data_IF_606239368806
#
_entry.id   IF_606239368806
#
_cell.length_a   1.000
_cell.length_b   1.000
_cell.length_c   1.000
_cell.angle_alpha   90.00
_cell.angle_beta   90.00
_cell.angle_gamma   90.00
#
_symmetry.space_group_name_H-M   'P 1'
#
loop_
_entity.id
_entity.type
_entity.pdbx_description
1 polymer ?
#
# COMPACT_ATOMS: atom_id res chain seq x y z
N UNK A 1 -10.84 -15.36 -6.17
CA UNK A 1 -9.88 -14.95 -5.91
C UNK A 1 -9.42 -14.24 -7.33
N UNK A 2 -9.23 -13.11 -7.77
CA UNK A 2 -8.74 -12.33 -9.39
C UNK A 2 -7.75 -12.08 -9.36
N UNK A 3 -7.13 -11.58 -8.71
CA UNK A 3 -5.30 -11.11 -8.57
C UNK A 3 -4.57 -12.23 -8.84
N UNK A 4 -4.22 -12.96 -10.27
CA UNK A 4 -3.31 -13.80 -9.90
C UNK A 4 -2.20 -13.18 -11.20
N UNK A 5 -0.87 -14.07 -11.27
CA UNK A 5 -0.53 -13.71 -12.69
C UNK A 5 -0.86 -13.34 -13.94
N UNK A 6 -1.59 -14.63 -14.16
CA UNK A 6 -2.48 -14.52 -15.39
C UNK A 6 -3.49 -13.17 -15.54
N UNK A 7 -3.86 -12.90 -14.45
CA UNK A 7 -4.83 -11.59 -14.39
C UNK A 7 -3.73 -10.58 -14.51
N UNK A 8 -2.98 -10.44 -13.88
CA UNK A 8 -2.05 -8.95 -14.29
C UNK A 8 -1.41 -9.25 -15.52
N UNK A 9 -0.65 -10.49 -16.17
CA UNK A 9 -0.30 -10.28 -17.77
C UNK A 9 -1.27 -9.69 -18.73
N UNK A 10 -2.41 -10.79 -18.87
CA UNK A 10 -3.66 -11.33 -19.48
C UNK A 10 -4.65 -9.83 -19.48
N UNK A 11 -4.81 -9.64 -18.79
CA UNK A 11 -6.25 -8.45 -18.43
C UNK A 11 -5.44 -6.77 -18.06
N UNK A 12 -4.11 -7.03 -17.56
CA UNK A 12 -3.66 -5.67 -16.82
C UNK A 12 -2.20 -5.84 -17.61
N UNK A 13 -2.03 -5.94 -18.77
CA UNK A 13 -1.02 -6.12 -19.47
C UNK A 13 0.69 -6.00 -19.11
N UNK A 14 0.60 -6.51 -17.58
CA UNK A 14 1.75 -6.12 -16.79
C UNK A 14 2.91 -7.23 -17.09
N UNK A 15 3.68 -7.62 -18.14
CA UNK A 15 5.20 -7.85 -18.61
C UNK A 15 6.17 -8.05 -17.43
N UNK A 16 6.52 -6.76 -16.82
CA UNK A 16 7.07 -6.74 -15.97
C UNK A 16 6.78 -5.29 -14.60
N UNK A 17 7.45 -5.78 -13.54
CA UNK A 17 7.49 -5.14 -12.63
C UNK A 17 8.42 -3.43 -12.52
N UNK A 18 7.97 -2.24 -12.77
CA UNK A 18 8.50 -1.15 -12.38
C UNK A 18 9.70 -1.09 -11.76
N UNK A 19 11.13 0.07 -12.13
CA UNK A 19 11.91 -0.42 -11.36
C UNK A 19 12.10 0.66 -10.25
N UNK A 20 11.37 1.64 -10.50
CA UNK A 20 11.16 2.69 -8.70
C UNK A 20 9.48 2.90 -9.29
N UNK A 21 9.31 3.36 -7.77
CA UNK A 21 7.72 3.89 -7.62
C UNK A 21 7.76 5.42 -7.21
N UNK A 22 6.81 6.15 -7.31
CA UNK A 22 6.42 7.96 -6.83
C UNK A 22 5.10 7.52 -5.73
N UNK A 23 5.66 8.49 -5.09
CA UNK A 23 4.31 8.73 -3.63
C UNK A 23 4.58 10.51 -3.72
N UNK A 24 3.31 11.09 -3.53
CA UNK A 24 2.79 12.45 -3.57
C UNK A 24 2.82 12.39 -2.05
N UNK A 25 3.36 13.33 -1.39
CA UNK A 25 3.07 13.81 -0.03
C UNK A 25 3.39 14.46 0.87
N UNK A 26 3.24 15.02 2.00
CA UNK A 26 3.65 16.45 2.39
C UNK A 26 4.80 16.58 2.64
N UNK A 27 5.98 17.70 3.01
CA UNK A 27 6.81 18.29 3.79
C UNK A 27 7.12 17.18 4.78
N UNK A 28 6.09 17.77 6.01
CA UNK A 28 6.16 16.64 7.02
C UNK A 28 6.06 15.67 7.52
N UNK A 29 5.46 14.67 6.24
CA UNK A 29 5.76 13.17 5.72
C UNK A 29 6.97 12.75 5.47
N UNK A 30 7.64 13.50 4.22
CA UNK A 30 9.01 13.16 4.12
C UNK A 30 9.65 13.04 5.53
N UNK A 31 9.54 14.48 6.48
CA UNK A 31 10.72 14.23 7.47
C UNK A 31 10.44 13.53 8.40
N UNK A 32 8.97 13.30 8.48
CA UNK A 32 8.85 11.63 9.56
C UNK A 32 9.57 10.68 8.49
N UNK A 33 9.47 10.13 7.16
CA UNK A 33 10.37 9.22 6.63
C UNK A 33 11.78 8.70 6.83
N UNK A 34 11.81 9.68 6.48
CA UNK A 34 13.84 10.14 6.31
C UNK A 34 13.77 10.19 8.02
N UNK A 35 13.21 11.14 9.00
CA UNK A 35 14.19 10.77 10.32
C UNK A 35 13.85 9.38 11.16
N UNK A 36 12.85 8.41 10.59
CA UNK A 36 12.10 7.40 11.41
C UNK A 36 13.07 6.36 10.45
N UNK A 37 13.04 6.31 9.28
CA UNK A 37 13.66 5.54 8.26
C UNK A 37 12.72 4.41 7.98
N UNK A 38 11.17 4.63 7.97
CA UNK A 38 10.04 3.74 8.06
C UNK A 38 9.16 4.65 6.80
N UNK A 39 8.30 3.71 6.39
CA UNK A 39 7.15 3.80 5.56
C UNK A 39 6.21 3.55 6.45
N UNK A 40 4.60 4.67 6.31
CA UNK A 40 3.74 4.52 6.87
C UNK A 40 2.49 3.34 6.41
N UNK A 41 2.18 2.38 6.86
CA UNK A 41 0.84 1.84 5.69
C UNK A 41 -0.44 2.16 6.91
N UNK A 42 -1.02 2.94 6.18
CA UNK A 42 -2.18 2.91 6.85
C UNK A 42 -3.34 1.75 6.58
N UNK A 43 -4.07 1.56 7.30
CA UNK A 43 -5.34 0.93 7.85
C UNK A 43 -6.41 1.02 6.34
N UNK A 44 -6.73 0.01 5.66
CA UNK A 44 -7.37 0.23 3.91
C UNK A 44 -8.72 1.24 4.39
N UNK A 45 -9.60 0.63 5.12
CA UNK A 45 -10.14 1.82 5.90
C UNK A 45 -10.28 3.27 6.11
N UNK A 46 -9.14 3.44 5.84
CA UNK A 46 -8.39 5.11 6.21
C UNK A 46 -8.10 5.61 4.36
N UNK A 47 -8.31 4.42 3.56
CA UNK A 47 -8.31 5.21 1.86
C UNK A 47 -9.11 6.29 1.36
N UNK A 48 -8.96 6.67 0.00
CA UNK A 48 -9.73 7.87 -0.29
C UNK A 48 -11.07 7.16 -0.95
N UNK A 49 -10.43 6.13 -1.40
CA UNK A 49 -11.76 4.94 -2.25
C UNK A 49 -12.54 4.55 -1.10
N UNK A 50 -13.89 4.97 -0.39
CA UNK A 50 -14.26 4.22 0.64
C UNK A 50 -14.67 2.78 -0.47
N UNK A 51 -14.88 2.55 -1.28
CA UNK A 51 -15.65 1.40 -1.98
C UNK A 51 -14.43 0.00 -2.13
N UNK A 52 -13.05 0.55 -2.39
CA UNK A 52 -12.07 -0.68 -2.07
C UNK A 52 -11.84 -1.19 -1.17
N UNK A 53 -12.33 -0.28 0.18
CA UNK A 53 -12.47 -0.97 1.81
C UNK A 53 -13.30 -2.08 2.03
N UNK A 54 -14.52 -2.13 1.12
CA UNK A 54 -15.82 -2.80 1.35
C UNK A 54 -15.44 -4.36 1.01
N UNK A 55 -15.68 -5.11 1.63
CA UNK A 55 -15.97 -6.87 1.19
C UNK A 55 -17.63 -7.42 1.40
N UNK A 56 -17.72 -8.02 0.73
CA UNK A 56 -18.88 -8.70 0.39
C UNK A 56 -19.68 -8.99 2.00
N UNK A 57 -18.87 -10.53 1.96
CA UNK A 57 -18.79 -11.45 2.89
C UNK A 57 -18.37 -11.44 4.55
N UNK A 58 -17.02 -11.00 4.56
CA UNK A 58 -16.31 -10.82 5.90
C UNK A 58 -16.05 -8.84 6.34
N UNK A 59 -17.65 -8.57 6.94
CA UNK A 59 -17.35 -7.11 7.47
C UNK A 59 -16.54 -6.59 8.83
N UNK A 60 -15.84 -5.98 8.27
CA UNK A 60 -14.60 -5.00 8.80
C UNK A 60 -13.47 -5.68 8.56
N UNK A 61 -13.09 -6.18 6.98
CA UNK A 61 -12.23 -6.90 6.81
C UNK A 61 -11.36 -6.18 6.61
N UNK A 62 -11.45 -4.85 5.91
CA UNK A 62 -10.12 -3.57 5.77
C UNK A 62 -9.52 -3.62 6.89
N UNK A 63 -9.40 -3.71 8.02
CA UNK A 63 -9.07 -3.30 9.30
C UNK A 63 -7.80 -4.43 9.15
N UNK A 64 -8.02 -5.60 8.54
CA UNK A 64 -6.64 -6.34 8.88
C UNK A 64 -5.56 -6.08 7.37
N UNK A 65 -6.00 -5.07 6.82
CA UNK A 65 -4.74 -5.03 5.82
C UNK A 65 -4.35 -3.36 5.86
N UNK A 66 -3.42 -3.56 5.67
CA UNK A 66 -2.45 -1.98 5.66
C UNK A 66 -1.98 -1.54 4.47
N UNK A 67 -1.91 -0.66 3.62
CA UNK A 67 -1.37 -0.26 2.61
C UNK A 67 -0.68 0.98 2.51
N UNK A 68 0.34 0.91 1.10
CA UNK A 68 0.88 2.62 1.24
C UNK A 68 0.51 2.49 -1.09
N UNK A 69 0.40 4.15 -1.02
CA UNK A 69 0.02 4.09 -2.25
C UNK A 69 0.94 4.69 -3.03
N UNK A 70 1.51 4.45 -4.09
CA UNK A 70 2.17 5.04 -4.93
C UNK A 70 1.58 5.23 -6.83
N UNK A 71 2.48 5.51 -7.62
CA UNK A 71 2.56 4.72 -9.17
C UNK A 71 3.51 4.78 -9.63
N UNK A 72 3.73 3.75 -10.60
CA UNK A 72 4.40 3.90 -11.93
C UNK A 72 4.95 5.23 -12.52
N UNK A 73 3.94 5.92 -12.99
CA UNK A 73 3.94 6.85 -13.83
C UNK A 73 5.19 8.09 -13.72
N UNK A 74 5.90 7.81 -13.90
CA UNK A 74 7.13 8.61 -13.51
C UNK A 74 6.92 10.49 -14.47
N UNK A 75 6.03 10.59 -15.27
CA UNK A 75 5.49 12.19 -15.68
C UNK A 75 4.60 12.54 -14.20
N UNK A 76 5.16 13.47 -13.82
CA UNK A 76 4.26 14.42 -12.95
C UNK A 76 2.44 14.31 -13.35
N UNK A 77 1.53 13.75 -12.67
CA UNK A 77 0.49 14.65 -12.55
C UNK A 77 -0.61 15.42 -11.84
N UNK A 78 -0.68 16.76 -12.16
CA UNK A 78 -1.26 17.96 -11.79
C UNK A 78 -2.66 17.30 -10.43
N UNK A 79 -3.64 16.11 -11.04
CA UNK A 79 -4.31 15.81 -9.72
C UNK A 79 -3.88 15.29 -8.68
N UNK A 80 -2.57 14.36 -9.04
CA UNK A 80 -2.01 13.94 -7.77
C UNK A 80 -1.62 15.21 -6.76
N UNK A 81 -0.59 15.92 -7.47
CA UNK A 81 -0.15 17.06 -6.63
C UNK A 81 -1.23 17.91 -5.90
N UNK A 82 -2.04 18.30 -6.91
CA UNK A 82 -3.50 19.13 -6.30
C UNK A 82 -4.12 17.94 -4.62
N UNK A 83 -4.40 17.07 -5.50
CA UNK A 83 -5.06 15.83 -4.53
C UNK A 83 -4.48 15.92 -3.27
N UNK A 84 -3.15 15.28 -2.93
CA UNK A 84 -2.05 14.54 -2.17
C UNK A 84 -1.31 15.57 -1.32
N UNK A 85 -1.28 16.71 -1.94
CA UNK A 85 -0.41 17.99 -1.85
C UNK A 85 -0.43 18.94 -1.88
N UNK A 86 -1.59 19.87 -2.20
CA UNK A 86 -1.84 21.19 -2.17
C UNK A 86 -1.62 21.37 -3.44
N UNK A 87 -0.38 20.96 -4.31
CA UNK A 87 0.34 21.39 -4.95
C UNK A 87 2.04 22.29 -4.45
N UNK A 88 1.86 21.89 -2.99
CA UNK A 88 2.47 22.84 -1.91
C UNK A 88 3.38 21.45 -0.91
N UNK A 89 4.14 20.65 -1.99
CA UNK A 89 4.63 19.35 -1.13
C UNK A 89 5.89 18.49 -2.17
N UNK A 90 6.10 17.31 -1.81
CA UNK A 90 6.86 16.82 -2.57
C UNK A 90 6.43 15.19 -3.11
N UNK A 91 7.60 14.75 -3.95
CA UNK A 91 6.96 13.79 -4.60
C UNK A 91 8.49 13.11 -4.65
N UNK A 92 8.24 11.30 -3.82
CA UNK A 92 9.24 11.00 -3.48
C UNK A 92 9.64 9.68 -4.29
N UNK A 93 10.51 9.66 -4.97
CA UNK A 93 10.54 8.59 -5.59
C UNK A 93 11.74 7.05 -4.91
N UNK A 94 11.24 5.86 -5.05
CA UNK A 94 11.97 4.95 -4.62
C UNK A 94 11.96 3.61 -5.08
N UNK A 95 13.02 2.82 -4.96
CA UNK A 95 12.91 1.49 -5.68
C UNK A 95 11.72 0.58 -5.02
N UNK A 96 11.79 -0.39 -6.25
CA UNK A 96 10.29 -1.38 -6.02
C UNK A 96 10.34 -2.41 -4.78
N UNK A 97 11.95 -2.89 -4.33
CA UNK A 97 12.12 -2.94 -2.78
C UNK A 97 12.36 -2.35 -1.57
N UNK A 98 11.97 -1.39 -0.93
CA UNK A 98 12.77 -0.41 -0.19
C UNK A 98 13.01 -1.06 1.47
N UNK A 99 11.80 -2.00 1.43
CA UNK A 99 12.41 -2.08 2.88
C UNK A 99 13.77 -2.87 3.27
N UNK A 100 13.49 -3.34 4.43
CA UNK A 100 14.89 -3.73 5.29
C UNK A 100 15.65 -4.63 5.06
N UNK A 101 16.43 -5.04 4.59
CA UNK A 101 16.84 -6.40 4.04
C UNK A 101 16.57 -7.10 2.63
N UNK A 102 16.62 -5.69 1.76
CA UNK A 102 16.10 -5.48 0.22
C UNK A 102 16.36 -6.68 -0.22
N UNK A 103 15.24 -7.66 -0.55
CA UNK A 103 14.92 -8.10 -1.20
C UNK A 103 14.24 -8.02 -3.01
N UNK A 104 14.51 -8.44 -3.96
CA UNK A 104 13.58 -8.34 -5.29
C UNK A 104 12.01 -9.20 -5.18
N UNK A 105 11.17 -8.09 -5.20
CA UNK A 105 10.02 -8.91 -5.85
C UNK A 105 9.64 -10.44 -6.24
N UNK A 106 9.29 -11.32 -6.37
CA UNK A 106 8.72 -12.48 -6.37
C UNK A 106 7.20 -12.21 -7.35
N UNK A 107 6.90 -12.45 -8.16
CA UNK A 107 5.40 -12.76 -8.40
C UNK A 107 5.15 -14.37 -8.24
N UNK A 108 4.31 -14.34 -7.62
CA UNK A 108 3.54 -15.55 -7.26
C UNK A 108 1.99 -15.69 -8.05
N UNK A 109 1.57 -16.73 -8.31
CA UNK A 109 0.21 -17.16 -8.73
C UNK A 109 -0.90 -16.66 -8.30
N UNK A 110 -0.98 -16.61 -7.34
CA UNK A 110 -1.85 -15.65 -6.23
C UNK A 110 -1.38 -14.35 -5.37
N UNK A 111 -2.10 -13.14 -5.28
CA UNK A 111 -1.79 -12.10 -4.75
C UNK A 111 -0.89 -11.27 -5.38
N UNK A 112 -0.20 -11.48 -6.65
CA UNK A 112 0.96 -10.88 -7.16
C UNK A 112 2.20 -10.52 -6.93
N UNK A 113 2.91 -9.42 -6.94
CA UNK A 113 4.02 -9.24 -6.46
C UNK A 113 4.10 -9.48 -4.64
N UNK A 114 5.32 -9.95 -4.51
CA UNK A 114 5.26 -10.46 -2.81
C UNK A 114 7.08 -10.65 -2.43
N UNK A 115 7.38 -9.51 -1.47
CA UNK A 115 8.38 -9.34 -0.94
C UNK A 115 8.61 -9.42 0.61
N UNK A 116 9.73 -9.88 1.51
CA UNK A 116 10.22 -9.78 2.79
C UNK A 116 10.38 -8.71 3.52
N UNK A 117 10.65 -8.37 4.61
CA UNK A 117 11.41 -7.45 5.22
C UNK A 117 12.22 -7.63 6.51
N UNK A 118 13.28 -7.35 6.75
CA UNK A 118 13.91 -7.79 7.86
C UNK A 118 13.20 -6.93 9.23
N UNK A 119 12.14 -7.44 9.88
CA UNK A 119 11.27 -6.80 10.66
C UNK A 119 10.22 -7.93 11.07
N UNK A 120 8.92 -7.37 12.03
CA UNK A 120 8.29 -7.72 12.13
C UNK A 120 7.40 -6.25 12.57
N UNK A 121 6.08 -6.64 12.14
CA UNK A 121 4.42 -5.90 12.07
C UNK A 121 4.12 -6.42 13.25
N UNK A 122 3.28 -6.07 14.06
CA UNK A 122 2.35 -6.90 14.79
C UNK A 122 1.03 -5.96 14.74
N UNK A 123 0.15 -7.17 14.75
CA UNK A 123 -1.39 -6.39 14.84
C UNK A 123 -1.84 -7.04 16.50
N UNK A 124 -2.47 -5.81 17.56
CA UNK A 124 -2.91 -6.37 18.70
C UNK A 124 -4.43 -6.23 18.17
N UNK A 125 -4.86 -7.33 19.22
CA UNK A 125 -6.87 -7.16 19.08
C UNK A 125 -7.19 -6.28 20.44
N UNK A 126 -8.36 -6.19 20.30
CA UNK A 126 -9.06 -5.90 22.01
C UNK A 126 -9.65 -7.02 22.33
N UNK A 127 -10.24 -7.32 23.62
CA UNK A 127 -10.28 -8.68 23.98
C UNK A 127 -9.00 -9.30 24.18
N UNK A 128 -9.18 -10.98 24.13
CA UNK A 128 -8.76 -12.22 24.21
C UNK A 128 -8.67 -13.19 23.44
N UNK A 129 -8.33 -12.12 21.90
CA UNK A 129 -8.27 -12.69 20.65
C UNK A 129 -6.62 -13.08 20.07
N UNK A 130 -6.58 -13.36 19.49
CA UNK A 130 -5.29 -13.93 18.56
C UNK A 130 -4.25 -12.31 18.19
N UNK A 131 -3.53 -12.42 18.22
CA UNK A 131 -2.65 -11.72 18.31
C UNK A 131 -2.06 -12.13 16.83
N UNK A 132 -1.68 -11.31 15.76
CA UNK A 132 -0.75 -11.47 14.41
C UNK A 132 -0.10 -11.02 14.18
N UNK A 133 0.64 -10.90 13.31
CA UNK A 133 1.84 -9.84 12.46
C UNK A 133 2.76 -10.88 11.37
N UNK A 134 2.93 -10.35 10.79
CA UNK A 134 3.74 -10.08 9.10
C UNK A 134 4.45 -9.96 9.38
N UNK A 135 5.85 -10.37 8.25
CA UNK A 135 7.45 -9.89 7.82
C UNK A 135 6.99 -9.77 6.66
N UNK A 136 5.98 -10.14 5.52
CA UNK A 136 5.56 -9.90 4.47
C UNK A 136 4.69 -8.90 3.57
N UNK A 137 5.57 -8.12 2.58
CA UNK A 137 5.07 -7.17 2.11
C UNK A 137 4.20 -7.68 0.85
N UNK A 138 3.38 -7.28 0.08
CA UNK A 138 2.26 -7.66 -1.15
C UNK A 138 3.09 -6.87 -1.89
N UNK A 139 3.29 -6.86 -2.86
CA UNK A 139 3.39 -5.64 -3.88
C UNK A 139 4.82 -5.28 -4.19
N UNK A 140 5.19 -4.61 -4.95
CA UNK A 140 4.14 -3.82 -5.55
C UNK A 140 3.29 -4.47 -6.81
N UNK A 141 2.22 -4.22 -6.25
CA UNK A 141 0.95 -4.87 -7.31
C UNK A 141 0.29 -3.41 -8.03
N UNK A 142 0.14 -3.17 -9.60
CA UNK A 142 -0.95 -2.31 -10.08
C UNK A 142 -2.87 -2.39 -9.55
N UNK A 143 -3.34 -1.45 -9.12
CA UNK A 143 -4.54 -1.47 -8.72
C UNK A 143 -4.84 -1.97 -10.39
N UNK A 144 -6.04 -2.67 -9.94
CA UNK A 144 -7.48 -3.04 -11.36
C UNK A 144 -8.93 -1.93 -11.23
N UNK A 145 -8.67 -0.74 -12.76
CA UNK A 145 -9.76 0.12 -12.64
C UNK A 145 -10.69 -0.68 -13.22
N UNK A 146 -11.33 -1.02 -12.66
CA UNK A 146 -12.57 -0.84 -13.63
C UNK A 146 -14.31 -0.47 -13.15
N UNK A 147 -15.42 -0.48 -13.55
CA UNK A 147 -17.21 -0.25 -13.38
C UNK A 147 -17.56 -1.35 -12.80
N UNK A 148 -17.20 -3.03 -13.41
CA UNK A 148 -17.88 -3.94 -13.11
C UNK A 148 -17.73 -4.32 -11.85
N UNK A 149 -19.22 -4.25 -10.98
CA UNK A 149 -19.38 -4.25 -9.66
C UNK A 149 -18.88 -6.13 -8.87
N UNK A 150 -19.18 -6.84 -10.31
CA UNK A 150 -18.49 -8.19 -9.26
C UNK A 150 -16.80 -8.16 -8.95
N UNK A 151 -15.95 -7.20 -9.01
CA UNK A 151 -15.04 -6.82 -9.04
C UNK A 151 -14.82 -6.17 -7.88
N UNK A 152 -15.47 -5.26 -7.68
CA UNK A 152 -15.05 -3.58 -7.03
C UNK A 152 -15.71 -4.15 -5.13
N UNK A 153 -16.41 -5.10 -4.93
CA UNK A 153 -16.85 -5.33 -3.49
C UNK A 153 -16.66 -7.23 -3.22
N UNK A 154 -15.59 -7.42 -3.71
CA UNK A 154 -15.12 -9.15 -3.90
C UNK A 154 -15.69 -9.71 -2.81
N UNK A 155 -16.06 -10.90 -2.51
CA UNK A 155 -16.09 -12.06 -1.33
C UNK A 155 -14.27 -12.26 -1.02
N UNK A 156 -14.53 -11.93 0.30
CA UNK A 156 -13.50 -12.52 1.08
C UNK A 156 -13.43 -14.02 1.45
N UNK A 157 -14.59 -14.63 1.35
CA UNK A 157 -14.78 -15.95 1.60
C UNK A 157 -15.08 -16.89 0.61
N UNK A 158 -14.25 -18.09 0.31
CA UNK A 158 -14.08 -18.87 -0.49
C UNK A 158 -14.49 -20.37 -0.15
N UNK A 159 -15.25 -21.07 -0.93
CA UNK A 159 -15.79 -21.95 -0.53
C UNK A 159 -14.76 -23.07 -1.63
N UNK A 160 -14.41 -24.34 -0.92
CA UNK A 160 -13.81 -25.16 -1.38
C UNK A 160 -13.90 -26.79 -0.69
N UNK A 161 -14.94 -27.56 -2.02
CA UNK A 161 -14.95 -29.18 -1.24
C UNK A 161 -16.04 -28.67 0.15
N UNK A 162 -16.73 -28.48 0.13
CA UNK A 162 -17.00 -28.36 1.63
C UNK A 162 -16.72 -27.73 2.77
N UNK A 163 -15.59 -26.69 2.23
CA UNK A 163 -14.80 -26.17 3.64
C UNK A 163 -15.06 -24.48 2.98
N UNK A 164 -14.94 -23.55 3.87
CA UNK A 164 -14.52 -22.25 3.62
C UNK A 164 -13.38 -21.81 3.73
N UNK A 165 -12.88 -20.62 2.79
CA UNK A 165 -11.44 -20.52 3.28
C UNK A 165 -11.46 -18.53 3.61
N UNK A 166 -10.47 -17.56 4.24
CA UNK A 166 -10.64 -16.42 4.10
C UNK A 166 -9.54 -15.98 3.07
N UNK A 167 -9.13 -15.39 2.13
CA UNK A 167 -8.76 -14.25 1.40
C UNK A 167 -9.32 -12.98 1.22
N UNK A 168 -7.56 -12.57 1.00
CA UNK A 168 -7.49 -11.33 1.66
C UNK A 168 -6.67 -9.90 0.45
N UNK A 169 -6.23 -11.01 -0.37
CA UNK A 169 -5.30 -10.46 -1.29
C UNK A 169 -5.74 -9.59 -2.24
N UNK A 170 -7.14 -9.80 -2.41
CA UNK A 170 -7.88 -9.03 -3.57
C UNK A 170 -8.74 -7.52 -2.94
N UNK A 171 -8.54 -7.42 -1.58
CA UNK A 171 -9.66 -6.96 -0.62
C UNK A 171 -8.45 -5.58 -0.92
N UNK A 172 -9.00 -3.79 -1.54
CA UNK A 172 -8.05 -3.03 -1.38
C UNK A 172 -7.44 -3.38 -3.50
N UNK A 173 -7.68 -4.01 -3.71
CA UNK A 173 -6.59 -3.95 -5.34
C UNK A 173 -7.64 -3.57 -6.34
N UNK A 174 -9.05 -3.13 -5.89
CA UNK A 174 -10.13 -2.64 -7.38
C UNK A 174 -10.45 -1.30 -6.83
N UNK A 175 -10.58 -0.43 -8.05
CA UNK A 175 -10.97 1.27 -7.66
C UNK A 175 -12.15 1.23 -8.45
N UNK A 176 -13.11 2.15 -8.89
CA UNK A 176 -13.86 2.63 -9.56
C UNK A 176 -12.79 3.53 -11.12
N UNK A 177 -13.36 3.04 -12.31
CA UNK A 177 -12.55 3.95 -13.06
C UNK A 177 -12.59 5.38 -12.87
N UNK A 178 -13.26 6.10 -11.99
CA UNK A 178 -13.25 7.25 -11.73
C UNK A 178 -11.93 7.78 -11.08
N UNK A 179 -11.48 7.37 -10.43
CA UNK A 179 -9.31 7.06 -9.89
C UNK A 179 -8.24 6.39 -10.69
N UNK A 180 -9.00 6.12 -11.65
CA UNK A 180 -7.67 5.60 -12.85
C UNK A 180 -6.89 6.79 -13.05
N UNK A 181 -7.41 7.69 -12.89
CA UNK A 181 -6.18 9.14 -13.28
C UNK A 181 -4.95 9.19 -12.24
N UNK A 182 -4.82 8.42 -10.67
CA UNK A 182 -3.94 7.57 -9.76
C UNK A 182 -2.70 6.57 -10.53
N UNK A 183 -3.14 5.96 -11.68
CA UNK A 183 -2.37 4.92 -11.80
C UNK A 183 -1.76 4.06 -10.32
N UNK A 184 -2.34 3.90 -9.98
CA UNK A 184 -1.70 3.55 -8.41
C UNK A 184 -1.52 2.03 -8.58
N UNK A 185 0.13 2.17 -8.04
CA UNK A 185 0.42 0.92 -7.75
C UNK A 185 0.45 0.90 -6.07
N UNK A 186 0.41 -0.36 -5.18
CA UNK A 186 0.31 -0.67 -3.84
C UNK A 186 1.07 -1.68 -3.10
N UNK A 187 1.84 -1.32 -1.97
CA UNK A 187 2.25 -2.30 -1.12
C UNK A 187 1.03 -2.27 -0.27
N UNK A 188 1.31 -3.42 0.48
CA UNK A 188 0.26 -4.31 1.51
C UNK A 188 1.16 -5.18 2.11
N UNK A 189 0.47 -4.67 3.51
CA UNK A 189 0.47 -5.78 4.59
C UNK A 189 -0.70 -6.25 5.22
N UNK A 190 -0.41 -7.86 5.02
CA UNK A 190 -1.85 -8.25 5.38
C UNK A 190 -1.04 -9.30 6.73
N UNK A 191 -1.50 -8.95 7.88
CA UNK A 191 -1.68 -9.77 9.09
C UNK A 191 -2.79 -10.13 9.51
N UNK A 192 -2.73 -11.48 8.91
CA UNK A 192 -4.22 -12.21 9.55
C UNK A 192 -3.47 -13.74 9.02
N UNK A 193 -4.19 -14.42 9.53
CA UNK A 193 -3.44 -16.16 8.77
C UNK A 193 -4.09 -16.48 7.35
N UNK A 194 -3.55 -17.19 6.52
CA UNK A 194 -3.87 -17.04 5.49
C UNK A 194 -4.74 -18.41 5.14
N UNK A 195 -5.37 -18.69 4.39
CA UNK A 195 -6.24 -19.53 3.98
C UNK A 195 -6.51 -20.63 5.72
N UNK A 196 -7.44 -19.90 6.36
CA UNK A 196 -7.88 -20.32 7.29
C UNK A 196 -9.58 -21.43 6.75
N UNK A 197 -9.31 -22.70 7.42
CA UNK A 197 -10.53 -23.50 7.12
C UNK A 197 -11.71 -23.02 8.47
N UNK A 198 -13.12 -22.92 7.65
CA UNK A 198 -14.17 -22.10 8.28
C UNK A 198 -15.11 -23.41 8.49
N UNK A 199 -16.14 -23.76 9.15
CA UNK A 199 -16.78 -24.65 9.54
C UNK A 199 -17.90 -24.54 8.02
N UNK A 200 -18.72 -23.85 7.88
CA UNK A 200 -19.71 -22.69 7.22
C UNK A 200 -19.31 -21.57 6.77
N UNK A 201 -19.55 -20.97 6.16
CA UNK A 201 -19.06 -18.83 5.79
C UNK A 201 -19.76 -18.90 6.84
N UNK A 202 -19.68 -18.46 8.05
CA UNK A 202 -19.58 -18.09 9.41
C UNK A 202 -17.90 -17.36 9.69
N UNK A 203 -17.62 -16.30 9.89
CA UNK A 203 -16.63 -15.60 9.91
C UNK A 203 -16.51 -16.01 11.73
N UNK A 204 -17.27 -15.79 12.30
CA UNK A 204 -17.15 -16.20 13.87
C UNK A 204 -16.77 -17.60 14.36
N UNK A 205 -16.69 -18.83 13.46
CA UNK A 205 -16.05 -20.10 13.79
C UNK A 205 -14.70 -19.89 13.89
N UNK A 206 -14.14 -18.48 13.61
CA UNK A 206 -12.60 -18.24 14.22
C UNK A 206 -12.73 -17.13 14.99
N UNK A 207 -12.48 -17.27 15.94
CA UNK A 207 -11.96 -15.82 16.66
C UNK A 207 -11.67 -14.89 16.25
N UNK A 208 -10.68 -14.61 15.58
CA UNK A 208 -9.75 -13.68 14.97
C UNK A 208 -10.16 -13.37 13.92
N UNK A 209 -11.45 -13.85 13.24
CA UNK A 209 -12.59 -13.34 12.00
C UNK A 209 -13.83 -12.44 12.77
N UNK A 210 -13.59 -12.56 14.17
CA UNK A 210 -14.83 -11.86 14.70
C UNK A 210 -14.28 -10.43 15.23
N UNK A 211 -14.16 -9.81 14.05
CA UNK A 211 -13.66 -8.46 13.95
C UNK A 211 -14.35 -7.28 14.63
N UNK A 212 -15.77 -8.06 15.13
CA UNK A 212 -16.46 -6.21 15.75
C UNK A 212 -16.42 -6.81 17.21
N UNK A 213 -16.44 -8.22 17.39
CA UNK A 213 -16.19 -8.35 19.34
C UNK A 213 -14.34 -7.90 19.32
N UNK A 214 -13.71 -8.50 18.75
CA UNK A 214 -12.11 -8.49 18.66
C UNK A 214 -11.27 -7.19 18.25
N UNK A 215 -11.87 -6.14 17.94
CA UNK A 215 -11.01 -5.18 16.88
C UNK A 215 -9.80 -4.59 16.69
N UNK A 216 -9.21 -4.54 15.48
CA UNK A 216 -8.08 -4.30 15.52
C UNK A 216 -7.43 -3.18 15.65
N UNK A 217 -6.45 -3.24 17.20
CA UNK A 217 -5.99 -1.85 17.57
C UNK A 217 -5.34 -1.00 16.31
N UNK A 218 -4.85 -0.78 15.80
CA UNK A 218 -3.64 -0.52 15.04
C UNK A 218 -4.39 0.38 13.80
N UNK A 219 -4.11 1.70 13.62
CA UNK A 219 -4.58 1.96 12.61
C UNK A 219 -3.64 2.55 11.70
N UNK A 220 -2.49 2.18 11.53
CA UNK A 220 -1.39 2.20 10.99
C UNK A 220 -0.18 1.12 11.14
N UNK A 221 0.75 0.79 10.29
CA UNK A 221 1.81 -0.07 11.00
C UNK A 221 2.83 0.87 10.55
N UNK A 222 4.12 1.33 10.63
CA UNK A 222 5.51 1.55 10.75
C UNK A 222 6.59 0.43 9.69
N UNK A 223 6.73 0.46 8.62
CA UNK A 223 7.89 -0.74 8.23
C UNK A 223 9.04 -0.08 7.73
N UNK A 224 9.72 -0.52 8.51
CA UNK A 224 11.78 -0.28 8.40
C UNK A 224 11.94 -0.02 7.03
N UNK A 225 12.34 1.23 6.49
CA UNK A 225 13.49 1.32 5.18
C UNK A 225 14.45 0.57 5.53
N UNK A 226 15.36 0.28 4.22
CA UNK A 226 16.67 -0.28 4.44
C UNK A 226 17.32 0.99 4.32
N UNK A 227 18.71 1.57 4.98
CA UNK A 227 19.17 2.58 4.68
C UNK A 227 19.64 2.91 3.19
N UNK A 228 19.91 1.87 2.58
CA UNK A 228 20.64 2.05 0.98
C UNK A 228 19.84 2.11 -0.02
N UNK A 229 18.13 2.59 0.39
CA UNK A 229 17.06 3.05 -0.39
C UNK A 229 16.93 4.61 -0.05
N UNK A 230 17.51 4.71 0.96
CA UNK A 230 17.62 6.17 1.00
C UNK A 230 18.78 7.03 0.20
N UNK A 231 19.46 6.55 -0.10
CA UNK A 231 20.73 6.50 -0.83
C UNK A 231 20.22 6.78 -2.06
N UNK A 232 19.29 6.03 -2.74
CA UNK A 232 18.86 6.06 -4.36
C UNK A 232 17.65 7.08 -3.97
N UNK A 233 16.95 7.87 -3.14
CA UNK A 233 15.76 8.87 -3.15
C UNK A 233 15.90 9.68 -3.95
N UNK A 234 14.70 10.11 -4.52
CA UNK A 234 14.53 11.34 -5.17
C UNK A 234 13.41 11.74 -4.71
N UNK A 235 13.62 12.99 -4.84
CA UNK A 235 12.52 14.65 -4.25
C UNK A 235 12.15 15.31 -5.17
N UNK A 236 11.02 15.67 -5.81
CA UNK A 236 10.57 16.29 -6.73
C UNK A 236 10.01 17.46 -5.89
N UNK A 237 10.17 18.81 -5.68
CA UNK A 237 9.62 19.61 -4.99
C UNK A 237 8.55 20.06 -6.08
N UNK A 238 7.19 20.42 -5.24
CA UNK A 238 6.30 20.45 -5.79
C UNK A 238 6.36 22.04 -6.16
N UNK A 239 5.08 22.15 -7.81
CA UNK A 239 5.14 23.78 -7.99
C UNK A 239 4.73 24.39 -7.34
N UNK A 240 3.93 24.61 -6.07
CA UNK A 240 3.56 25.61 -5.77
C UNK A 240 4.74 25.86 -4.28
N UNK A 241 5.85 24.80 -3.93
CA UNK A 241 6.46 24.97 -2.81
C UNK A 241 6.86 26.23 -2.71
N UNK A 242 7.30 26.37 -1.23
CA UNK A 242 7.72 27.68 -0.99
C UNK A 242 9.38 27.88 -1.00
N UNK A 243 10.27 28.70 -0.76
CA UNK A 243 11.55 28.97 -0.52
C UNK A 243 11.78 28.00 0.87
N UNK A 244 11.30 28.28 1.89
CA UNK A 244 11.49 27.65 3.34
C UNK A 244 11.07 26.51 3.04
N UNK A 245 9.92 25.60 2.90
CA UNK A 245 9.67 24.33 2.61
C UNK A 245 10.86 23.48 1.69
N UNK A 246 11.26 24.19 0.46
CA UNK A 246 12.35 23.91 -0.49
C UNK A 246 13.50 23.74 0.36
N UNK A 247 13.94 24.46 1.41
CA UNK A 247 15.41 25.10 2.17
C UNK A 247 15.05 23.07 3.11
N UNK A 248 14.04 23.62 3.57
CA UNK A 248 13.68 22.00 4.86
C UNK A 248 13.83 20.61 4.19
N UNK A 249 13.42 20.71 2.92
CA UNK A 249 13.53 19.49 2.00
C UNK A 249 15.25 19.28 1.79
N UNK A 250 16.06 20.14 1.37
CA UNK A 250 17.54 20.14 1.46
C UNK A 250 18.05 19.97 2.59
N UNK A 251 17.59 20.33 4.00
CA UNK A 251 18.23 20.00 5.20
C UNK A 251 18.01 18.99 5.86
N UNK A 252 17.02 18.10 5.32
CA UNK A 252 16.74 16.84 6.17
C UNK A 252 17.31 15.83 4.89
N UNK A 253 17.38 16.20 3.49
CA UNK A 253 17.79 15.11 3.10
C UNK A 253 19.56 15.30 2.92
N UNK A 254 20.14 16.35 3.60
CA UNK A 254 21.51 15.98 3.90
C UNK A 254 21.63 15.51 4.82
N UNK A 255 20.93 15.40 5.97
CA UNK A 255 21.06 14.99 7.24
C UNK A 255 20.56 13.50 7.33
N UNK A 256 19.70 12.88 6.31
CA UNK A 256 19.15 11.77 6.74
C UNK A 256 19.19 10.77 5.69
N UNK A 257 19.85 11.63 3.92
CA UNK A 257 19.35 10.83 3.09
C UNK A 257 20.50 11.87 2.17
N UNK A 258 22.11 11.59 2.42
CA UNK A 258 23.16 12.47 1.62
C UNK A 258 23.53 12.13 -0.07
N UNK A 259 22.63 10.83 -0.20
CA UNK A 259 23.02 10.35 -1.52
C UNK A 259 21.19 10.62 -2.11
N UNK A 260 20.73 11.23 -1.62
CA UNK A 260 19.28 11.41 -2.63
C UNK A 260 19.34 12.54 -3.33
N UNK A 261 18.35 12.67 -4.57
CA UNK A 261 18.74 13.51 -5.81
C UNK A 261 17.22 14.68 -5.22
N UNK A 262 17.72 16.07 -5.58
CA UNK A 262 16.55 16.51 -5.27
C UNK A 262 16.20 17.24 -6.69
N UNK A 263 14.73 17.50 -7.02
CA UNK A 263 14.34 17.99 -8.33
C UNK A 263 13.87 18.99 -7.88
N UNK A 264 13.06 20.00 -8.95
CA UNK A 264 11.82 21.05 -8.57
C UNK A 264 10.76 20.41 -9.78
N UNK A 265 9.46 20.68 -9.72
CA UNK A 265 8.28 20.26 -10.19
C UNK A 265 8.84 21.00 -12.24
N UNK A 266 8.37 19.83 -13.07
CA UNK A 266 8.87 20.78 -14.23
C UNK A 266 7.17 21.24 -14.53
N UNK A 267 5.98 21.28 -14.02
CA UNK A 267 4.87 22.18 -14.02
C UNK A 267 4.60 23.46 -13.85
N UNK A 268 4.58 24.28 -14.88
CA UNK A 268 4.27 25.43 -14.17
C UNK A 268 3.06 25.74 -14.04
N UNK A 269 2.60 26.57 -12.53
CA UNK A 269 1.36 26.91 -12.51
C UNK A 269 1.48 28.38 -11.97
N UNK A 270 0.26 29.01 -11.99
CA UNK A 270 0.19 30.66 -11.87
C UNK A 270 -0.31 30.73 -10.78
#
# INVERSE_FOLDING_TARGET
>A
MFYTDDFMYEVMGIERLPERLYHYTSVDTLGLILANQTLRFARLDGVNDPEEAMAEDLPLASTLVFTSSWTAQAKESLPMWSMYTGLAGVRIALPINPFRGRRAPTVYEKGGAMQTFDGRVSLTREGDSWHSSSSMVFGPNKIYYTDELPYRNGSCLLADRGTWSVQLHDLGMVKNTHWSYEEEWRFKVIAAPFEVQLKEPDPLSHPFYDLKQYPVREKWVDLPLDPSCLAEIEVVLGPKISEEQAWRVEAMLAAHAPGGRILRSTIKIR
#
